data_IF_640565336028
#
_entry.id   IF_640565336028
#
_cell.length_a   1.000
_cell.length_b   1.000
_cell.length_c   1.000
_cell.angle_alpha   90.00
_cell.angle_beta   90.00
_cell.angle_gamma   90.00
#
_symmetry.space_group_name_H-M   'P 1'
#
loop_
_entity.id
_entity.type
_entity.pdbx_description
1 polymer ?
#
# COMPACT_ATOMS: atom_id res chain seq x y z
N UNK A 1 23.38 -5.57 -6.93
CA UNK A 1 22.58 -6.32 -5.71
C UNK A 1 21.53 -6.25 -5.28
N UNK A 2 20.85 -7.13 -4.41
CA UNK A 2 19.78 -7.01 -4.14
C UNK A 2 18.38 -6.20 -3.51
N UNK A 3 17.83 -6.14 -4.11
CA UNK A 3 16.20 -5.93 -3.33
C UNK A 3 15.87 -4.28 -3.30
N UNK A 4 14.43 -4.57 -3.48
CA UNK A 4 13.10 -3.08 -3.43
C UNK A 4 13.01 -2.94 -2.26
N UNK A 5 13.01 -1.46 -2.37
CA UNK A 5 12.44 -0.85 -0.78
C UNK A 5 11.20 0.33 -1.08
N UNK A 6 10.27 -0.85 -1.63
CA UNK A 6 8.72 0.17 -1.65
C UNK A 6 8.41 -0.16 -0.41
N UNK A 7 9.08 1.34 0.81
CA UNK A 7 8.26 1.65 1.73
C UNK A 7 6.83 2.36 1.14
N UNK A 8 5.86 1.79 0.36
CA UNK A 8 4.92 2.43 0.88
C UNK A 8 4.01 2.20 1.78
N UNK A 9 3.47 3.32 2.72
CA UNK A 9 3.07 3.04 3.38
C UNK A 9 1.59 2.72 2.85
N UNK A 10 1.10 1.72 3.32
CA UNK A 10 -0.01 1.03 3.12
C UNK A 10 -0.50 1.19 2.35
N UNK A 11 -0.31 1.29 0.61
CA UNK A 11 -1.13 0.92 -0.44
C UNK A 11 -1.13 -0.70 -0.53
N UNK A 12 -2.75 -1.01 -0.09
CA UNK A 12 -3.50 -2.13 0.08
C UNK A 12 -3.24 -2.64 -1.34
N UNK A 13 -1.90 -3.31 -1.71
CA UNK A 13 -2.16 -4.47 -3.15
C UNK A 13 -2.83 -5.24 -3.33
N UNK A 14 -4.70 -5.25 -2.74
CA UNK A 14 -5.06 -6.97 -2.64
C UNK A 14 -4.76 -6.75 -4.50
N UNK A 15 -4.05 -7.07 -4.71
CA UNK A 15 -3.95 -8.10 -6.04
C UNK A 15 -3.79 -9.31 -6.39
N UNK A 16 -5.61 -9.37 -6.40
CA UNK A 16 -5.86 -10.95 -6.25
C UNK A 16 -4.91 -11.61 -7.29
N UNK A 17 -4.51 -12.39 -7.21
CA UNK A 17 -3.62 -13.36 -7.82
C UNK A 17 -5.11 -14.16 -8.86
N UNK A 18 -5.67 -13.72 -9.82
CA UNK A 18 -6.15 -14.45 -10.56
C UNK A 18 -5.88 -13.97 -12.20
N UNK A 19 -5.46 -14.66 -12.42
CA UNK A 19 -4.79 -14.02 -13.85
C UNK A 19 -3.63 -15.56 -14.37
N UNK A 20 -4.29 -16.43 -14.75
CA UNK A 20 -3.55 -17.35 -15.48
C UNK A 20 -2.15 -17.96 -15.47
N UNK A 21 -1.74 -19.15 -15.24
CA UNK A 21 -0.99 -20.24 -15.88
C UNK A 21 -1.41 -21.20 -15.96
N UNK A 22 -2.28 -20.87 -17.09
CA UNK A 22 -2.28 -22.10 -17.90
C UNK A 22 -1.33 -23.02 -18.56
N UNK A 23 -0.99 -24.21 -17.70
CA UNK A 23 0.56 -25.09 -17.99
C UNK A 23 -0.06 -25.92 -19.21
N UNK A 24 0.52 -25.92 -20.69
CA UNK A 24 -0.16 -26.98 -21.18
C UNK A 24 0.44 -27.91 -21.04
N UNK A 25 -0.45 -29.21 -20.77
CA UNK A 25 0.33 -30.66 -20.81
C UNK A 25 1.44 -30.74 -21.73
N UNK A 26 2.58 -31.20 -21.39
CA UNK A 26 3.61 -31.42 -22.48
C UNK A 26 2.98 -32.84 -23.04
N UNK A 27 3.10 -32.92 -24.49
CA UNK A 27 2.85 -33.86 -25.15
C UNK A 27 2.83 -33.38 -26.94
N UNK A 28 4.02 -34.15 -27.21
CA UNK A 28 4.83 -33.84 -28.62
C UNK A 28 4.39 -33.89 -29.73
N UNK A 29 5.52 -33.27 -31.29
CA UNK A 29 4.59 -33.90 -32.40
C UNK A 29 5.00 -32.37 -33.51
N UNK A 30 6.25 -32.41 -33.82
CA UNK A 30 7.02 -31.90 -34.92
C UNK A 30 6.00 -31.20 -35.67
N UNK A 31 7.20 -29.56 -36.17
CA UNK A 31 7.19 -29.34 -37.40
C UNK A 31 5.91 -28.81 -38.45
N UNK A 32 5.95 -27.19 -38.47
CA UNK A 32 6.36 -26.75 -40.15
C UNK A 32 6.30 -25.11 -39.59
N UNK A 33 6.64 -25.17 -40.81
CA UNK A 33 7.38 -23.15 -40.82
C UNK A 33 6.31 -22.66 -41.73
N UNK A 34 6.17 -21.39 -41.88
CA UNK A 34 5.95 -20.68 -43.01
C UNK A 34 5.62 -19.09 -43.13
N UNK A 35 6.65 -18.33 -43.60
CA UNK A 35 6.67 -16.80 -43.78
C UNK A 35 5.61 -16.25 -44.04
N UNK A 36 5.05 -15.51 -44.18
CA UNK A 36 4.82 -13.87 -44.52
C UNK A 36 4.40 -12.62 -44.32
N UNK A 37 4.83 -11.45 -44.82
CA UNK A 37 4.34 -10.21 -44.16
C UNK A 37 4.65 -9.43 -45.56
N UNK A 38 4.44 -8.31 -46.07
CA UNK A 38 3.85 -7.27 -45.11
C UNK A 38 2.92 -6.60 -46.08
N UNK A 39 2.34 -5.67 -45.85
CA UNK A 39 1.66 -4.38 -46.73
C UNK A 39 1.30 -3.03 -45.99
N UNK A 40 2.08 -2.20 -46.44
CA UNK A 40 1.95 -1.14 -46.43
C UNK A 40 1.27 -0.12 -46.13
N UNK A 41 1.32 1.13 -45.65
CA UNK A 41 0.96 2.69 -45.79
C UNK A 41 1.49 3.21 -45.16
N UNK A 42 1.93 4.40 -45.95
CA UNK A 42 2.92 5.45 -45.60
C UNK A 42 2.61 6.72 -46.33
N UNK A 43 3.10 8.04 -45.13
CA UNK A 43 3.37 9.25 -46.26
C UNK A 43 4.06 10.67 -44.91
N UNK A 44 5.34 10.94 -44.56
CA UNK A 44 5.60 11.79 -45.43
C UNK A 44 5.90 12.97 -44.43
N UNK A 45 6.82 13.46 -44.41
CA UNK A 45 7.87 13.93 -44.81
C UNK A 45 9.14 14.85 -44.04
N UNK A 46 10.25 14.87 -45.11
CA UNK A 46 11.24 14.91 -44.29
C UNK A 46 11.72 16.51 -43.72
N UNK A 47 12.93 16.65 -42.77
CA UNK A 47 13.93 17.86 -43.51
C UNK A 47 15.30 17.72 -42.49
N UNK A 48 16.31 17.35 -43.16
CA UNK A 48 17.65 17.41 -42.30
C UNK A 48 18.47 18.66 -42.59
N UNK A 49 18.73 18.87 -41.50
CA UNK A 49 20.51 19.34 -41.69
C UNK A 49 21.42 19.28 -40.64
N UNK A 50 22.24 18.45 -40.63
CA UNK A 50 23.70 18.71 -39.88
C UNK A 50 24.76 19.59 -40.91
N UNK A 51 25.36 20.07 -40.60
CA UNK A 51 26.70 19.45 -39.49
C UNK A 51 27.63 20.83 -38.90
N UNK A 52 28.48 20.26 -38.02
CA UNK A 52 29.82 21.00 -37.54
C UNK A 52 30.70 20.01 -36.32
N UNK A 53 31.80 19.72 -37.28
CA UNK A 53 32.68 19.05 -36.60
C UNK A 53 33.66 19.61 -35.02
N UNK A 54 34.40 19.12 -33.99
CA UNK A 54 35.05 19.59 -33.68
C UNK A 54 35.73 18.88 -32.01
N UNK A 55 37.21 18.62 -32.49
CA UNK A 55 37.35 17.40 -31.46
C UNK A 55 38.02 17.73 -30.07
N UNK A 56 38.56 16.82 -29.00
CA UNK A 56 39.25 16.72 -28.43
C UNK A 56 40.01 16.92 -27.05
N UNK A 57 40.28 16.55 -25.96
CA UNK A 57 41.42 16.57 -24.99
C UNK A 57 41.12 16.64 -23.83
N UNK A 58 41.23 16.47 -22.63
CA UNK A 58 42.41 15.30 -22.24
C UNK A 58 42.85 15.43 -20.76
N UNK A 59 42.39 14.91 -19.77
CA UNK A 59 43.62 14.61 -19.10
C UNK A 59 43.58 14.75 -17.26
N UNK A 60 42.90 13.76 -16.68
CA UNK A 60 43.43 13.45 -14.99
C UNK A 60 44.42 13.75 -14.40
N UNK A 61 44.32 13.14 -12.79
CA UNK A 61 44.73 13.25 -11.71
C UNK A 61 44.59 14.21 -10.53
N UNK A 62 44.18 13.33 -9.50
CA UNK A 62 44.43 11.86 -9.00
C UNK A 62 44.59 12.47 -7.19
N UNK A 63 44.04 11.25 -6.74
CA UNK A 63 44.32 10.63 -4.85
C UNK A 63 44.27 12.08 -3.74
N UNK A 64 43.27 11.48 -3.10
CA UNK A 64 43.21 10.88 -1.53
C UNK A 64 44.31 11.94 -0.88
N UNK A 65 43.39 11.68 0.32
CA UNK A 65 43.75 11.37 2.14
C UNK A 65 42.87 11.82 2.96
N UNK A 66 42.47 11.44 3.70
CA UNK A 66 41.47 10.74 4.83
C UNK A 66 41.89 12.44 6.33
N UNK A 67 40.73 12.38 6.72
CA UNK A 67 40.58 12.75 8.11
C UNK A 67 39.28 13.02 9.11
N UNK A 68 39.06 12.60 10.13
CA UNK A 68 37.87 12.51 10.92
C UNK A 68 36.87 13.58 11.04
N UNK A 69 35.84 13.79 11.30
CA UNK A 69 34.81 13.92 11.98
C UNK A 69 33.46 13.75 11.82
N UNK A 70 32.91 13.03 13.09
CA UNK A 70 31.02 13.24 13.27
C UNK A 70 30.78 14.25 13.54
N UNK A 71 30.35 14.57 12.38
CA UNK A 71 28.45 15.33 12.28
C UNK A 71 27.26 14.87 11.91
N UNK A 72 26.74 14.39 13.00
CA UNK A 72 25.94 15.48 13.60
C UNK A 72 24.51 15.63 12.42
N UNK A 73 23.44 14.71 13.00
CA UNK A 73 22.01 15.31 12.61
C UNK A 73 22.23 16.52 12.14
N UNK A 74 22.04 16.27 10.53
CA UNK A 74 21.45 17.80 10.16
C UNK A 74 20.01 18.02 10.30
N UNK A 75 19.77 18.60 11.07
CA UNK A 75 17.82 18.67 11.11
C UNK A 75 17.71 19.44 9.84
N UNK A 76 17.03 18.51 9.08
CA UNK A 76 16.33 18.84 8.10
C UNK A 76 14.88 20.00 8.67
N UNK A 77 15.04 21.30 8.13
CA UNK A 77 14.06 22.03 8.15
C UNK A 77 13.57 22.43 9.40
N UNK A 78 13.62 23.86 10.25
CA UNK A 78 12.74 24.05 10.71
C UNK A 78 11.44 24.67 10.11
N UNK A 79 10.64 23.87 10.36
CA UNK A 79 9.02 24.20 9.88
C UNK A 79 8.49 25.09 11.48
N UNK A 80 7.63 26.03 11.01
CA UNK A 80 7.29 26.65 12.48
C UNK A 80 6.83 25.53 13.36
N UNK A 81 7.03 25.47 14.42
CA UNK A 81 6.29 24.78 15.61
C UNK A 81 4.91 25.05 15.75
N UNK A 82 4.01 24.53 15.12
CA UNK A 82 2.26 25.04 15.13
C UNK A 82 1.75 24.16 14.17
N UNK A 83 1.42 22.86 14.31
CA UNK A 83 0.16 22.08 13.49
C UNK A 83 0.95 20.94 13.07
N UNK A 84 1.91 20.37 13.95
CA UNK A 84 2.27 18.93 13.81
C UNK A 84 1.34 17.69 14.28
N UNK A 85 1.09 16.66 13.85
CA UNK A 85 0.93 15.18 14.71
C UNK A 85 1.38 14.36 15.03
N UNK A 86 1.67 13.63 15.46
CA UNK A 86 2.42 12.41 15.83
C UNK A 86 1.54 10.99 16.01
N UNK A 87 1.91 10.04 15.37
CA UNK A 87 0.99 8.83 15.33
C UNK A 87 2.10 7.61 15.34
N UNK A 88 0.86 6.56 15.70
CA UNK A 88 2.07 5.34 16.27
C UNK A 88 1.74 4.40 15.48
N UNK A 89 2.63 3.40 14.80
CA UNK A 89 2.36 2.43 13.69
C UNK A 89 3.16 0.86 14.43
N UNK A 90 2.20 0.43 15.33
CA UNK A 90 2.63 -0.54 15.64
C UNK A 90 3.01 -1.56 14.60
N UNK A 91 4.39 -2.60 15.75
CA UNK A 91 4.92 -3.48 14.91
C UNK A 91 4.50 -4.69 14.33
N UNK A 92 3.47 -4.82 14.52
CA UNK A 92 2.18 -5.79 13.77
C UNK A 92 2.12 -5.50 12.23
N UNK A 93 1.91 -3.89 12.25
CA UNK A 93 1.97 -3.64 10.51
C UNK A 93 2.93 -3.37 9.68
N UNK A 94 4.40 -2.92 10.20
CA UNK A 94 5.05 -2.75 9.45
C UNK A 94 6.23 -3.35 9.83
N UNK A 95 7.53 -4.14 9.11
CA UNK A 95 8.34 -4.84 9.52
C UNK A 95 9.75 -4.27 9.43
N UNK A 96 9.41 -2.53 9.90
CA UNK A 96 11.21 -1.62 9.99
C UNK A 96 12.14 -2.44 10.76
N UNK A 97 13.15 -2.33 10.17
CA UNK A 97 14.17 -3.13 11.30
C UNK A 97 15.44 -2.57 11.40
N UNK A 98 15.27 -1.01 10.49
CA UNK A 98 16.34 0.05 11.30
C UNK A 98 16.02 1.22 11.08
N UNK A 99 16.76 2.11 11.82
CA UNK A 99 16.14 3.93 11.78
C UNK A 99 16.45 4.39 10.09
N UNK A 100 17.74 3.94 9.32
CA UNK A 100 17.60 4.35 8.24
C UNK A 100 16.29 3.60 7.36
N UNK A 101 15.55 2.62 7.41
CA UNK A 101 14.45 2.80 6.85
C UNK A 101 13.53 3.53 6.98
N UNK A 102 13.39 3.86 8.65
CA UNK A 102 12.22 5.07 9.20
C UNK A 102 12.61 6.81 8.51
N UNK A 103 14.61 7.13 8.28
CA UNK A 103 14.16 8.34 7.75
C UNK A 103 14.40 8.06 6.18
N UNK A 104 14.29 7.22 5.28
CA UNK A 104 13.76 6.82 4.25
C UNK A 104 12.34 6.88 4.16
N UNK A 105 11.36 6.28 4.82
CA UNK A 105 10.16 7.11 5.05
C UNK A 105 9.80 8.08 5.21
N UNK A 106 10.32 8.97 5.91
CA UNK A 106 10.27 10.17 6.55
C UNK A 106 10.08 11.16 5.11
N UNK A 107 11.58 11.13 4.59
CA UNK A 107 12.02 11.74 3.37
C UNK A 107 11.16 11.57 2.32
N UNK A 108 10.85 10.17 2.33
CA UNK A 108 9.88 10.17 0.79
C UNK A 108 8.30 10.41 0.84
N UNK A 109 7.99 10.39 2.16
CA UNK A 109 6.71 10.89 2.04
C UNK A 109 6.30 12.37 2.80
N UNK A 110 7.44 13.20 3.21
CA UNK A 110 7.45 14.86 3.18
C UNK A 110 7.20 14.77 4.57
N UNK A 111 7.37 13.80 5.44
CA UNK A 111 7.16 13.60 7.30
C UNK A 111 8.18 14.79 8.28
N UNK A 112 8.04 15.16 8.86
CA UNK A 112 8.75 16.02 9.70
C UNK A 112 9.60 14.81 10.58
N UNK A 113 9.34 14.18 11.15
CA UNK A 113 10.08 13.00 11.68
C UNK A 113 9.57 12.03 11.48
N UNK A 114 10.55 10.66 11.48
CA UNK A 114 9.94 9.04 11.89
C UNK A 114 11.35 9.14 13.28
N UNK A 115 10.81 7.83 13.82
CA UNK A 115 11.46 7.42 15.13
C UNK A 115 11.12 5.87 14.94
N UNK A 116 12.07 4.58 15.15
CA UNK A 116 12.18 3.45 15.43
C UNK A 116 11.87 3.41 17.04
N UNK A 117 10.90 2.57 17.50
CA UNK A 117 11.39 2.64 19.07
C UNK A 117 11.76 1.55 19.74
N UNK A 118 11.97 0.87 20.29
CA UNK A 118 12.60 -0.46 20.90
C UNK A 118 11.47 -1.16 20.64
N UNK A 119 10.21 -1.02 20.87
CA UNK A 119 9.45 -2.43 20.86
C UNK A 119 8.93 -2.25 19.46
N UNK A 120 9.43 -2.13 18.48
CA UNK A 120 9.47 -1.91 16.85
C UNK A 120 8.26 -1.14 16.70
N UNK A 121 7.45 -0.02 17.28
CA UNK A 121 6.94 0.06 16.73
C UNK A 121 7.27 1.69 15.95
N UNK A 122 6.82 2.27 15.00
CA UNK A 122 7.10 3.73 14.23
C UNK A 122 6.49 4.84 14.62
N UNK A 123 7.58 5.63 15.64
CA UNK A 123 6.84 6.64 15.55
C UNK A 123 7.05 7.97 14.72
N UNK A 124 5.82 8.62 13.79
CA UNK A 124 5.78 9.37 12.77
C UNK A 124 5.22 10.76 13.08
N UNK A 125 5.95 11.91 13.18
CA UNK A 125 5.75 12.94 13.35
C UNK A 125 5.09 13.52 11.63
N UNK A 126 4.01 14.20 11.42
CA UNK A 126 4.02 15.01 9.92
C UNK A 126 3.17 15.97 10.48
N UNK A 127 2.37 16.96 9.26
CA UNK A 127 1.83 18.03 9.01
C UNK A 127 0.55 17.77 9.46
N UNK A 128 -0.72 18.10 9.38
CA UNK A 128 -2.15 17.90 9.82
C UNK A 128 -2.82 18.04 8.35
N UNK A 129 -2.54 18.66 7.38
CA UNK A 129 -2.29 18.34 5.95
C UNK A 129 -1.82 17.13 5.66
N UNK A 130 -0.83 16.64 5.66
CA UNK A 130 -0.38 15.32 6.03
C UNK A 130 -1.14 14.60 6.13
N UNK A 131 -1.40 14.54 7.34
CA UNK A 131 -1.92 13.29 8.40
C UNK A 131 -3.57 13.38 7.24
N UNK A 132 -4.09 14.08 6.67
CA UNK A 132 -5.55 14.40 6.12
C UNK A 132 -5.49 13.98 4.81
N UNK A 133 -3.94 14.15 3.78
CA UNK A 133 -3.55 13.49 2.48
C UNK A 133 -4.13 12.00 2.75
N UNK A 134 -3.31 11.54 4.03
CA UNK A 134 -2.87 9.72 4.14
C UNK A 134 -4.18 9.30 4.44
N UNK A 135 -5.36 10.22 5.50
CA UNK A 135 -6.65 9.53 5.68
C UNK A 135 -7.31 9.36 4.77
N UNK A 136 -7.11 10.47 3.54
CA UNK A 136 -8.41 10.29 2.19
C UNK A 136 -7.62 9.41 1.36
N UNK A 137 -6.34 9.25 1.03
CA UNK A 137 -6.08 7.95 0.53
C UNK A 137 -6.06 7.00 0.91
N UNK A 138 -5.88 6.90 2.19
CA UNK A 138 -6.27 5.85 2.88
C UNK A 138 -7.65 4.74 2.71
N UNK A 139 -8.87 6.14 2.42
CA UNK A 139 -10.35 5.64 2.72
C UNK A 139 -10.41 5.61 1.48
N UNK A 140 -9.96 5.99 0.01
CA UNK A 140 -10.06 5.42 -1.45
C UNK A 140 -9.68 3.76 -1.59
N UNK A 141 -8.35 3.49 -0.93
CA UNK A 141 -8.31 2.55 -0.74
C UNK A 141 -8.82 1.98 -0.22
N UNK A 142 -9.64 1.67 1.21
CA UNK A 142 -10.98 0.75 1.38
C UNK A 142 -12.13 0.74 0.61
N UNK A 143 -12.36 2.04 0.09
CA UNK A 143 -13.36 1.87 -0.72
C UNK A 143 -13.33 0.70 -1.86
N UNK A 144 -12.36 1.36 -2.45
CA UNK A 144 -11.41 0.24 -2.99
C UNK A 144 -11.75 -1.49 -3.00
N UNK A 145 -10.91 -1.85 -1.83
CA UNK A 145 -10.88 -2.78 -1.19
C UNK A 145 -12.09 -3.89 -1.53
N UNK A 146 -13.40 -2.92 -0.50
CA UNK A 146 -14.89 -3.17 -0.20
C UNK A 146 -15.30 -3.43 -1.39
N UNK A 147 -15.22 -2.47 -2.39
CA UNK A 147 -16.10 -2.84 -4.08
C UNK A 147 -15.68 -3.80 -4.63
N UNK A 148 -14.26 -4.28 -4.09
CA UNK A 148 -13.85 -6.00 -4.70
C UNK A 148 -14.50 -7.13 -4.25
N UNK A 149 -14.79 -7.25 -2.68
CA UNK A 149 -15.46 -8.30 -2.15
C UNK A 149 -16.89 -8.25 -2.23
N UNK A 150 -17.51 -7.57 -2.39
CA UNK A 150 -19.16 -7.47 -3.10
C UNK A 150 -19.16 -8.19 -3.75
N UNK A 151 -20.10 -9.71 -4.08
CA UNK A 151 -20.26 -10.53 -5.06
C UNK A 151 -18.86 -11.01 -5.78
N UNK A 152 -17.86 -11.13 -4.60
CA UNK A 152 -17.04 -12.11 -5.49
C UNK A 152 -16.21 -13.10 -5.79
N UNK A 153 -15.78 -14.03 -6.33
CA UNK A 153 -15.75 -15.14 -5.91
C UNK A 153 -15.22 -16.17 -4.56
N UNK A 154 -14.53 -14.92 -3.63
CA UNK A 154 -13.89 -15.24 -2.49
C UNK A 154 -15.09 -15.04 -1.46
N UNK A 155 -15.79 -14.65 -1.96
CA UNK A 155 -17.33 -13.55 -0.85
C UNK A 155 -18.43 -14.06 -1.86
N UNK A 156 -19.12 -14.61 -2.10
CA UNK A 156 -20.05 -15.09 -3.26
C UNK A 156 -21.40 -14.51 -2.72
N UNK A 157 -21.65 -14.74 -1.17
CA UNK A 157 -22.74 -14.62 0.05
C UNK A 157 -23.03 -13.34 0.08
N UNK A 158 -21.51 -12.35 0.08
CA UNK A 158 -21.75 -11.08 0.68
C UNK A 158 -22.39 -10.19 -0.81
N UNK A 159 -23.60 -9.69 -0.47
CA UNK A 159 -24.67 -8.91 -1.28
C UNK A 159 -23.69 -7.59 -0.91
N UNK A 160 -23.48 -6.79 -0.05
CA UNK A 160 -23.18 -5.54 0.24
C UNK A 160 -22.20 -5.33 1.54
N UNK A 161 -21.47 -4.45 1.42
CA UNK A 161 -20.48 -4.08 3.04
C UNK A 161 -21.06 -2.66 2.95
N UNK A 162 -21.24 -1.93 4.59
CA UNK A 162 -21.34 -0.55 4.55
C UNK A 162 -20.68 -0.46 6.08
N UNK A 163 -20.39 1.13 6.05
CA UNK A 163 -19.60 1.52 7.23
C UNK A 163 -19.71 2.78 7.94
N UNK A 164 -19.84 3.31 9.05
CA UNK A 164 -19.79 4.60 9.61
C UNK A 164 -18.72 5.63 9.33
N UNK A 165 -18.55 6.60 9.53
CA UNK A 165 -17.40 7.94 8.84
C UNK A 165 -16.34 7.57 9.63
N UNK A 166 -16.29 7.10 11.01
CA UNK A 166 -14.71 6.87 11.25
C UNK A 166 -14.32 5.12 11.05
N UNK A 167 -15.02 4.18 10.64
CA UNK A 167 -14.93 2.83 9.89
C UNK A 167 -14.65 1.75 11.69
N UNK A 168 -15.30 2.69 12.66
CA UNK A 168 -15.63 1.80 14.16
C UNK A 168 -16.45 0.63 13.51
N UNK A 169 -17.71 0.72 12.90
CA UNK A 169 -18.75 0.13 12.72
C UNK A 169 -18.62 -0.24 11.30
N UNK A 170 -18.57 -2.00 11.16
CA UNK A 170 -19.21 -2.09 9.77
C UNK A 170 -20.40 -3.36 9.41
N UNK A 171 -21.00 -3.18 8.97
CA UNK A 171 -22.17 -4.26 8.55
C UNK A 171 -21.89 -4.93 7.03
N UNK A 172 -21.88 -6.34 6.88
CA UNK A 172 -21.71 -6.95 6.07
C UNK A 172 -23.21 -7.93 5.69
N UNK A 173 -23.90 -7.18 4.67
CA UNK A 173 -25.26 -8.19 4.15
C UNK A 173 -24.69 -9.41 3.18
N UNK A 174 -25.45 -10.29 4.26
CA UNK A 174 -24.83 -12.00 3.45
C UNK A 174 -26.02 -12.63 3.20
N UNK A 175 -25.87 -13.85 2.30
CA UNK A 175 -26.87 -14.80 2.47
C UNK A 175 -26.91 -15.87 2.96
N UNK A 176 -25.94 -16.12 3.91
CA UNK A 176 -25.18 -17.24 5.11
C UNK A 176 -26.51 -16.66 5.91
N UNK A 177 -26.60 -18.35 6.91
CA UNK A 177 -27.40 -18.43 8.09
C UNK A 177 -26.51 -18.58 9.21
N UNK A 178 -25.44 -18.31 9.18
CA UNK A 178 -24.67 -18.57 10.11
C UNK A 178 -23.33 -18.20 9.82
N UNK A 179 -22.00 -17.41 10.62
CA UNK A 179 -20.49 -17.07 10.25
C UNK A 179 -19.81 -17.99 10.18
N UNK A 180 -19.51 -18.43 8.74
CA UNK A 180 -18.23 -19.13 8.19
C UNK A 180 -16.31 -19.10 8.80
N UNK A 181 -16.08 -19.96 7.87
CA UNK A 181 -14.27 -19.34 7.71
C UNK A 181 -14.39 -18.06 7.21
N UNK A 182 -14.90 -17.95 5.90
CA UNK A 182 -14.75 -16.86 5.34
C UNK A 182 -15.09 -15.83 6.13
N UNK A 183 -16.42 -15.40 6.44
CA UNK A 183 -16.88 -14.62 7.45
C UNK A 183 -15.96 -14.33 8.12
N UNK A 184 -15.13 -14.84 8.89
CA UNK A 184 -13.99 -14.28 10.41
C UNK A 184 -13.32 -14.07 9.38
N UNK A 185 -12.66 -14.22 8.24
CA UNK A 185 -11.72 -13.92 7.87
C UNK A 185 -12.18 -12.42 6.91
N UNK A 186 -12.87 -12.02 6.76
CA UNK A 186 -13.31 -10.63 6.18
C UNK A 186 -13.62 -9.72 6.88
N UNK A 187 -14.14 -10.48 8.18
CA UNK A 187 -14.12 -9.66 9.53
C UNK A 187 -13.09 -9.21 9.87
N UNK A 188 -11.75 -10.19 10.12
CA UNK A 188 -10.18 -9.61 10.20
C UNK A 188 -9.87 -8.74 9.47
N UNK A 189 -9.99 -8.93 7.47
CA UNK A 189 -9.66 -8.09 7.08
C UNK A 189 -10.69 -6.39 7.19
N UNK A 190 -11.55 -6.22 7.46
CA UNK A 190 -12.44 -5.14 7.60
C UNK A 190 -11.81 -4.12 9.41
N UNK A 191 -11.87 -5.70 10.38
CA UNK A 191 -10.98 -5.06 11.45
C UNK A 191 -9.82 -4.14 11.19
N UNK A 192 -9.04 -5.05 10.27
CA UNK A 192 -7.89 -4.33 10.33
C UNK A 192 -7.92 -2.70 9.47
N UNK A 193 -9.18 -2.72 8.47
CA UNK A 193 -9.51 -1.16 7.66
C UNK A 193 -9.99 -0.17 8.99
N UNK A 194 -10.64 -0.88 9.47
CA UNK A 194 -10.78 0.58 11.10
C UNK A 194 -9.45 1.00 11.70
N UNK A 195 -9.27 -0.28 11.90
CA UNK A 195 -7.51 -0.23 13.03
C UNK A 195 -6.75 0.61 12.75
N UNK A 196 -6.41 0.71 10.83
CA UNK A 196 -5.74 1.27 10.31
C UNK A 196 -5.85 2.64 9.82
N UNK A 197 -7.45 2.88 10.15
CA UNK A 197 -8.15 4.28 10.18
C UNK A 197 -7.92 5.17 10.89
N UNK A 198 -7.95 4.46 12.32
CA UNK A 198 -7.73 4.88 13.51
C UNK A 198 -6.77 5.56 14.38
N UNK A 199 -5.20 4.21 13.72
CA UNK A 199 -4.32 4.85 13.66
C UNK A 199 -3.70 6.13 12.81
N UNK A 200 -4.15 6.02 11.73
CA UNK A 200 -4.12 7.58 11.43
C UNK A 200 -4.49 8.78 11.10
N UNK A 201 -5.38 8.29 12.13
CA UNK A 201 -6.94 9.68 12.52
C UNK A 201 -6.00 10.27 13.89
N UNK A 202 -5.41 8.92 14.85
CA UNK A 202 -5.05 9.30 16.38
C UNK A 202 -6.23 9.35 17.27
N UNK A 203 -7.02 7.83 16.89
CA UNK A 203 -8.56 7.21 17.20
C UNK A 203 -8.41 6.39 17.82
N UNK A 204 -6.95 5.37 18.63
CA UNK A 204 -6.48 4.21 18.79
C UNK A 204 -7.36 3.52 19.87
N UNK A 205 -7.95 4.39 20.68
CA UNK A 205 -8.81 3.83 22.09
C UNK A 205 -10.18 2.66 21.17
N UNK A 206 -10.70 3.28 19.95
CA UNK A 206 -12.26 2.77 20.07
C UNK A 206 -12.09 1.44 19.50
N UNK A 207 -12.92 0.24 19.67
CA UNK A 207 -13.33 -0.78 19.37
C UNK A 207 -13.70 -0.66 18.21
N UNK A 208 -13.09 -1.38 16.78
CA UNK A 208 -13.98 -1.97 15.64
C UNK A 208 -14.66 -3.13 15.44
N UNK A 209 -15.93 -2.76 15.30
CA UNK A 209 -17.15 -3.95 15.31
C UNK A 209 -17.50 -4.45 13.55
N UNK A 210 -17.46 -5.73 13.17
CA UNK A 210 -18.37 -6.06 12.34
C UNK A 210 -19.21 -6.83 13.01
N UNK A 211 -20.48 -6.42 11.96
CA UNK A 211 -21.95 -7.23 12.47
C UNK A 211 -22.34 -7.97 10.84
N UNK A 212 -22.14 -8.91 10.69
CA UNK A 212 -22.90 -10.17 9.92
C UNK A 212 -24.44 -9.63 9.71
N UNK A 213 -24.97 -9.28 8.51
CA UNK A 213 -26.34 -9.36 8.68
C UNK A 213 -27.37 -10.12 7.42
N UNK A 214 -28.03 -11.24 7.79
CA UNK A 214 -28.88 -12.08 6.85
C UNK A 214 -28.95 -11.15 5.73
N UNK A 215 -29.18 -10.90 4.84
CA UNK A 215 -29.88 -10.03 3.76
C UNK A 215 -31.67 -10.19 3.04
N UNK A 216 -31.94 -11.41 3.44
CA UNK A 216 -33.14 -12.14 3.42
C UNK A 216 -34.73 -11.46 4.92
N UNK A 217 -33.98 -11.65 6.09
CA UNK A 217 -34.46 -11.75 7.33
C UNK A 217 -34.28 -10.53 8.18
N UNK A 218 -32.87 -9.17 7.47
CA UNK A 218 -32.53 -8.84 7.92
C UNK A 218 -31.72 -8.84 9.69
N UNK A 219 -31.73 -9.91 9.82
CA UNK A 219 -31.32 -10.21 11.88
C UNK A 219 -30.01 -9.96 11.58
N UNK A 220 -28.98 -9.80 12.71
CA UNK A 220 -27.94 -10.16 13.02
C UNK A 220 -27.25 -11.38 12.88
N UNK A 221 -26.62 -12.33 12.29
CA UNK A 221 -26.24 -13.90 12.25
C UNK A 221 -24.84 -13.72 13.20
N UNK A 222 -23.82 -13.12 13.22
CA UNK A 222 -23.37 -13.17 14.28
C UNK A 222 -22.25 -11.76 13.71
N UNK A 223 -21.30 -11.46 14.80
CA UNK A 223 -20.58 -10.37 14.70
C UNK A 223 -18.73 -10.39 15.55
N UNK A 224 -18.19 -9.91 15.26
CA UNK A 224 -16.35 -9.91 15.45
C UNK A 224 -16.64 -7.92 15.99
N UNK A 225 -15.31 -8.35 16.54
CA UNK A 225 -14.67 -6.85 17.41
C UNK A 225 -13.43 -7.03 17.26
N UNK A 226 -12.72 -6.00 17.21
CA UNK A 226 -10.94 -5.78 17.59
C UNK A 226 -10.47 -6.28 18.86
N UNK A 227 -11.11 -6.33 19.83
CA UNK A 227 -10.52 -6.87 21.38
C UNK A 227 -11.28 -8.15 21.71
N UNK A 228 -11.93 -8.89 21.02
CA UNK A 228 -12.13 -10.48 20.82
C UNK A 228 -11.09 -11.45 20.15
N UNK A 229 -10.13 -11.56 21.56
CA UNK A 229 -9.23 -12.41 21.08
C UNK A 229 -9.97 -13.80 21.37
N UNK A 230 -9.86 -14.63 20.33
CA UNK A 230 -10.33 -16.03 20.52
C UNK A 230 -9.05 -17.01 20.47
#
# INVERSE_FOLDING_TARGET
>A
MFKKAAAVLLALMLIGCAGTQNQPAEGGGTAEQEQTAPSEDGKGEETQAQPGDGAAGGNAGGSEAAGQESAGSAALGATKKEDTVTIVIPRIYESITSQEEADEICQKNGYVKAVLREDGSLEITMSRAKQQELISDFQKSVDQGIGQIEGSESYPSVSRITYNEDYSVFTVETGEEEIGIAERQLAQELIMYGTFYHVYSGLEEETIRVDFVNKDTGEVIGSADSGSSS
#
